data_IF_729180119859
#
_entry.id   IF_729180119859
#
_cell.length_a   1.000
_cell.length_b   1.000
_cell.length_c   1.000
_cell.angle_alpha   90.00
_cell.angle_beta   90.00
_cell.angle_gamma   90.00
#
_symmetry.space_group_name_H-M   'P 1'
#
loop_
_entity.id
_entity.type
_entity.pdbx_description
1 polymer ?
#
# COMPACT_ATOMS: atom_id res chain seq x y z
N UNK A 1 -33.21 16.12 2.87
CA UNK A 1 -32.16 15.72 2.64
C UNK A 1 -31.54 15.95 2.82
N UNK A 2 -31.19 15.51 3.55
CA UNK A 2 -29.77 16.05 3.46
C UNK A 2 -28.87 15.12 3.14
N UNK A 3 -28.90 15.23 2.18
CA UNK A 3 -27.79 14.55 1.51
C UNK A 3 -26.46 14.18 1.52
N UNK A 4 -26.28 14.85 2.33
CA UNK A 4 -24.80 15.48 2.77
C UNK A 4 -24.43 13.95 3.61
N UNK A 5 -25.14 13.46 4.84
CA UNK A 5 -25.26 12.21 5.52
C UNK A 5 -25.42 11.30 5.06
N UNK A 6 -24.07 10.77 4.52
CA UNK A 6 -23.93 9.74 3.46
C UNK A 6 -24.71 8.43 4.00
N UNK A 7 -25.37 7.27 4.11
CA UNK A 7 -25.96 6.41 4.61
C UNK A 7 -24.58 5.23 4.99
N UNK A 8 -24.26 5.21 6.30
CA UNK A 8 -22.91 4.75 6.30
C UNK A 8 -22.93 3.20 6.06
N UNK A 9 -24.34 2.51 5.65
CA UNK A 9 -24.13 1.23 5.10
C UNK A 9 -23.12 1.43 3.76
N UNK A 10 -23.99 2.40 3.16
CA UNK A 10 -23.67 2.87 1.43
C UNK A 10 -22.14 2.96 1.27
N UNK A 11 -21.32 3.99 2.33
CA UNK A 11 -20.13 4.54 2.53
C UNK A 11 -19.46 3.18 2.37
N UNK A 12 -19.79 2.39 3.67
CA UNK A 12 -18.47 1.17 3.67
C UNK A 12 -18.59 0.27 2.32
N UNK A 13 -19.98 0.27 1.96
CA UNK A 13 -20.22 -0.75 0.54
C UNK A 13 -19.66 -0.07 -0.05
N UNK A 14 -19.26 0.62 -0.43
CA UNK A 14 -18.46 1.46 -1.53
C UNK A 14 -16.94 1.63 -1.40
N UNK A 15 -16.74 1.30 -0.22
CA UNK A 15 -15.14 1.45 0.20
C UNK A 15 -14.83 -0.05 -0.17
N UNK A 16 -15.57 -1.07 0.63
CA UNK A 16 -15.23 -2.40 0.34
C UNK A 16 -15.16 -2.74 -1.44
N UNK A 17 -16.26 -2.49 -1.59
CA UNK A 17 -16.01 -3.03 -3.56
C UNK A 17 -14.99 -2.06 -4.27
N UNK A 18 -14.47 -0.94 -3.54
CA UNK A 18 -13.16 -0.28 -4.11
C UNK A 18 -11.96 -1.02 -3.79
N UNK A 19 -11.91 -1.45 -2.73
CA UNK A 19 -10.59 -2.12 -1.92
C UNK A 19 -10.82 -3.69 -2.67
N UNK A 20 -11.98 -4.25 -2.79
CA UNK A 20 -12.10 -5.88 -3.33
C UNK A 20 -11.92 -6.09 -4.32
N UNK A 21 -11.99 -5.17 -5.67
CA UNK A 21 -11.32 -5.40 -6.85
C UNK A 21 -9.95 -5.67 -6.47
N UNK A 22 -10.11 -7.14 -7.73
CA UNK A 22 -8.49 -7.85 -7.98
C UNK A 22 -7.24 -7.02 -7.95
N UNK A 23 -7.41 -6.21 -8.79
CA UNK A 23 -6.02 -5.77 -9.07
C UNK A 23 -5.64 -4.48 -8.09
N UNK A 24 -6.28 -3.43 -7.58
CA UNK A 24 -6.21 -2.97 -6.49
C UNK A 24 -5.98 -3.64 -4.94
N UNK A 25 -6.57 -4.83 -4.95
CA UNK A 25 -6.33 -5.76 -3.57
C UNK A 25 -4.52 -6.01 -4.01
N UNK A 26 -4.19 -6.34 -4.98
CA UNK A 26 -2.67 -6.93 -5.28
C UNK A 26 -1.77 -5.53 -4.97
N UNK A 27 -2.32 -4.24 -5.36
CA UNK A 27 -1.37 -3.05 -5.19
C UNK A 27 -1.73 -3.04 -3.92
N UNK A 28 -2.90 -2.94 -2.95
CA UNK A 28 -2.39 -2.75 -1.87
C UNK A 28 -1.70 -3.41 -0.73
N UNK A 29 -1.31 -5.07 -1.41
CA UNK A 29 -1.00 -6.11 -0.56
C UNK A 29 0.78 -5.63 -0.91
N UNK A 30 1.25 -5.25 -2.22
CA UNK A 30 2.61 -5.55 -2.26
C UNK A 30 2.72 -3.86 -1.48
N UNK A 31 2.20 -2.99 -1.54
CA UNK A 31 2.87 -1.95 -0.59
C UNK A 31 2.56 -2.01 0.44
N UNK A 32 1.44 -3.02 1.09
CA UNK A 32 1.74 -3.37 2.53
C UNK A 32 3.05 -4.53 2.62
N UNK A 33 3.06 -5.02 2.09
CA UNK A 33 4.57 -5.98 2.20
C UNK A 33 5.72 -5.02 1.73
N UNK A 34 5.52 -4.00 1.24
CA UNK A 34 7.21 -3.32 0.46
C UNK A 34 7.97 -3.04 2.20
N UNK A 35 8.86 -3.19 2.31
CA UNK A 35 10.07 -2.76 3.50
C UNK A 35 9.72 -1.12 3.98
N UNK A 36 9.77 -0.53 2.56
CA UNK A 36 9.38 0.94 2.75
C UNK A 36 8.02 1.46 2.64
N UNK A 37 6.99 0.50 2.31
CA UNK A 37 5.80 0.85 2.14
C UNK A 37 5.59 2.20 0.82
N UNK A 38 6.36 2.29 0.26
CA UNK A 38 6.67 2.88 -1.02
C UNK A 38 7.51 2.04 -2.27
N UNK A 39 6.59 2.21 -3.50
CA UNK A 39 7.01 1.29 -4.37
C UNK A 39 6.50 2.09 -5.26
N UNK A 40 7.53 2.40 -6.49
CA UNK A 40 7.50 2.93 -8.17
C UNK A 40 6.60 1.95 -9.00
N UNK A 41 6.37 2.50 -9.86
CA UNK A 41 5.39 2.24 -11.17
C UNK A 41 5.91 0.99 -11.71
N UNK A 42 7.17 0.77 -11.94
CA UNK A 42 7.81 -0.16 -12.07
C UNK A 42 7.46 -1.61 -11.70
N UNK A 43 8.02 -1.07 -10.04
CA UNK A 43 8.22 -2.30 -8.98
C UNK A 43 6.56 -2.87 -9.00
N UNK A 44 5.41 -2.09 -8.91
CA UNK A 44 4.12 -2.39 -9.11
C UNK A 44 4.21 -3.25 -10.17
N UNK A 45 4.72 -3.16 -11.55
CA UNK A 45 4.01 -3.56 -12.60
C UNK A 45 4.58 -5.41 -12.36
N UNK A 46 6.13 -5.26 -11.96
CA UNK A 46 6.74 -6.44 -11.98
C UNK A 46 6.18 -7.49 -10.59
N UNK A 47 5.64 -6.84 -9.50
CA UNK A 47 5.39 -7.34 -8.57
C UNK A 47 3.35 -7.74 -8.78
N UNK A 48 2.98 -7.17 -9.52
CA UNK A 48 1.89 -7.46 -9.38
C UNK A 48 1.31 -8.21 -10.99
N UNK A 49 2.00 -8.25 -11.47
CA UNK A 49 2.31 -9.03 -13.10
C UNK A 49 1.16 -8.33 -13.83
N UNK A 50 0.83 -7.11 -13.73
CA UNK A 50 -0.49 -6.34 -14.29
C UNK A 50 0.77 -5.40 -15.37
N UNK A 51 0.06 -4.73 -16.72
CA UNK A 51 0.41 -4.27 -17.19
C UNK A 51 0.19 -2.66 -16.57
N UNK A 52 1.12 -1.55 -17.13
CA UNK A 52 1.75 -0.27 -16.89
C UNK A 52 0.35 0.15 -16.94
N UNK A 53 -0.49 0.02 -17.89
CA UNK A 53 -1.93 1.04 -17.98
C UNK A 53 -2.96 0.30 -17.04
N UNK A 54 -2.58 -0.40 -16.86
CA UNK A 54 -4.03 -1.26 -15.70
C UNK A 54 -3.36 -0.33 -14.73
N UNK A 55 -2.36 -0.92 -13.91
CA UNK A 55 -1.98 -0.08 -12.82
C UNK A 55 -1.92 1.49 -12.59
N UNK A 56 -1.87 2.07 -13.99
CA UNK A 56 -1.78 3.52 -13.46
C UNK A 56 -3.07 3.65 -13.47
N UNK A 57 -4.07 2.95 -13.72
CA UNK A 57 -5.35 3.27 -13.71
C UNK A 57 -6.22 3.21 -12.57
N UNK A 58 -5.50 1.90 -11.76
CA UNK A 58 -5.94 1.67 -10.22
C UNK A 58 -5.30 2.71 -9.54
N UNK A 59 -4.44 2.84 -9.57
CA UNK A 59 -3.63 3.94 -9.42
C UNK A 59 -4.42 5.32 -9.07
N UNK A 60 -4.50 5.72 -10.35
CA UNK A 60 -5.34 6.75 -9.86
C UNK A 60 -6.88 6.63 -9.46
N UNK A 61 -8.02 5.59 -9.48
CA UNK A 61 -8.67 5.35 -8.65
C UNK A 61 -8.20 5.48 -7.33
N UNK A 62 -7.16 4.77 -6.68
CA UNK A 62 -7.47 5.04 -4.82
C UNK A 62 -6.63 6.60 -5.02
N UNK A 63 -5.82 7.03 -5.63
CA UNK A 63 -5.48 8.53 -5.29
C UNK A 63 -6.52 9.19 -5.62
N UNK A 64 -7.60 9.28 -6.29
CA UNK A 64 -8.97 10.22 -6.29
C UNK A 64 -10.03 9.38 -5.12
N UNK A 65 -9.50 8.52 -4.43
CA UNK A 65 -10.27 8.16 -3.33
C UNK A 65 -9.51 8.79 -1.79
N UNK A 66 -8.01 9.30 -2.06
CA UNK A 66 -7.55 9.52 -1.04
C UNK A 66 -6.93 8.28 -0.08
N UNK A 67 -6.60 7.30 -1.10
CA UNK A 67 -6.02 6.04 -0.16
C UNK A 67 -4.75 6.05 -0.55
N UNK A 68 -3.90 6.21 -1.71
CA UNK A 68 -2.63 6.74 -1.98
C UNK A 68 -2.17 7.75 -2.12
N UNK A 69 -0.86 8.36 -2.66
CA UNK A 69 -0.82 9.42 -3.03
C UNK A 69 0.72 9.17 -3.84
N UNK A 70 0.80 9.96 -4.64
CA UNK A 70 2.67 9.80 -5.10
C UNK A 70 2.89 10.82 -4.82
N UNK A 71 4.63 10.15 -3.84
CA UNK A 71 5.56 10.75 -3.66
C UNK A 71 6.62 11.29 -4.70
N UNK A 72 7.37 12.71 -4.60
CA UNK A 72 8.41 12.89 -5.35
C UNK A 72 9.90 12.65 -4.56
N UNK A 73 10.91 12.08 -5.27
CA UNK A 73 12.17 11.97 -4.79
C UNK A 73 13.14 12.37 -5.65
N UNK A 74 13.04 13.69 -5.73
CA UNK A 74 13.62 14.54 -6.62
C UNK A 74 15.26 14.38 -6.83
N UNK A 75 16.00 13.94 -5.97
CA UNK A 75 17.29 13.85 -6.53
C UNK A 75 17.44 12.60 -7.19
N UNK A 76 16.53 12.18 -7.28
CA UNK A 76 16.44 10.84 -8.62
C UNK A 76 16.25 11.14 -9.58
N UNK A 77 15.73 12.30 -10.08
CA UNK A 77 15.34 12.86 -11.54
C UNK A 77 17.03 12.75 -12.13
N UNK A 78 17.77 13.06 -11.18
CA UNK A 78 19.40 13.02 -12.35
C UNK A 78 19.67 12.17 -12.28
N UNK A 79 19.39 10.70 -11.92
CA UNK A 79 20.30 9.18 -11.89
C UNK A 79 19.47 8.56 -12.62
N UNK A 80 20.10 8.44 -14.07
CA UNK A 80 19.65 7.40 -14.87
C UNK A 80 19.36 6.33 -14.55
N UNK A 81 18.10 5.82 -14.83
CA UNK A 81 17.85 4.45 -14.20
C UNK A 81 17.25 3.81 -12.93
N UNK A 82 17.09 5.22 -11.83
CA UNK A 82 16.06 5.41 -10.51
C UNK A 82 14.96 5.69 -10.80
N UNK A 83 13.71 5.81 -10.12
CA UNK A 83 12.72 6.04 -10.01
C UNK A 83 12.70 7.19 -9.29
N UNK A 84 11.74 8.31 -9.61
CA UNK A 84 11.64 9.53 -8.31
C UNK A 84 10.73 9.35 -8.09
N UNK A 85 9.49 8.91 -8.78
CA UNK A 85 8.02 8.77 -8.33
C UNK A 85 7.69 7.47 -7.79
N UNK A 86 7.36 7.91 -6.37
CA UNK A 86 6.72 6.57 -5.67
C UNK A 86 4.87 6.72 -4.77
N UNK A 87 4.71 5.70 -4.59
CA UNK A 87 3.52 5.09 -4.54
C UNK A 87 2.98 4.97 -3.23
N UNK A 88 2.36 5.16 -2.57
CA UNK A 88 2.13 5.30 -1.15
C UNK A 88 1.34 5.48 0.02
N UNK A 89 0.40 4.54 0.93
CA UNK A 89 -0.86 5.49 1.31
C UNK A 89 -1.00 6.92 1.99
N UNK A 90 -1.94 7.22 2.29
CA UNK A 90 -2.14 8.15 2.98
C UNK A 90 -2.36 8.38 4.60
N UNK A 91 -2.96 8.75 5.05
CA UNK A 91 -2.98 8.56 6.63
C UNK A 91 -4.89 8.26 6.69
N UNK A 92 -5.44 8.60 5.68
CA UNK A 92 -6.55 8.14 5.43
C UNK A 92 -6.89 6.85 4.93
N UNK A 93 -5.73 6.56 4.38
CA UNK A 93 -5.49 5.40 3.60
C UNK A 93 -5.24 4.07 4.35
N UNK A 94 -4.51 4.18 5.45
CA UNK A 94 -3.53 3.38 6.58
C UNK A 94 -5.42 3.53 7.37
N UNK A 95 -5.93 4.37 7.62
CA UNK A 95 -7.21 4.11 8.66
C UNK A 95 -8.13 3.49 7.59
N UNK A 96 -8.60 3.32 6.71
CA UNK A 96 -9.34 2.31 5.99
C UNK A 96 -9.27 1.07 6.05
N UNK A 97 -7.60 0.90 5.40
CA UNK A 97 -7.41 -0.56 5.95
C UNK A 97 -7.28 -0.84 7.10
N UNK A 98 -7.03 -0.19 8.23
CA UNK A 98 -7.31 -0.59 9.75
C UNK A 98 -8.74 -1.23 9.77
N UNK A 99 -9.47 -0.09 9.37
CA UNK A 99 -11.08 -0.55 9.82
C UNK A 99 -11.01 -1.61 9.22
N UNK A 100 -10.92 -2.30 8.18
CA UNK A 100 -11.48 -3.11 7.22
C UNK A 100 -9.93 -4.36 7.47
N UNK A 101 -9.49 -4.56 8.44
CA UNK A 101 -8.68 -5.20 8.56
C UNK A 101 -7.33 -5.58 7.89
N UNK A 102 -6.67 -5.27 7.06
CA UNK A 102 -6.18 -5.49 6.15
C UNK A 102 -4.71 -5.43 6.67
N UNK A 103 -4.32 -4.18 7.99
CA UNK A 103 -3.07 -4.48 8.47
C UNK A 103 -2.34 -5.99 9.02
N UNK A 104 -3.66 -6.55 9.08
CA UNK A 104 -3.44 -7.96 10.07
C UNK A 104 -2.54 -8.55 8.89
N UNK A 105 -2.83 -8.25 7.65
CA UNK A 105 -1.55 -9.22 6.43
C UNK A 105 -0.31 -8.64 6.54
N UNK A 106 0.06 -7.89 7.16
CA UNK A 106 1.47 -7.30 6.60
C UNK A 106 2.59 -8.48 6.82
N UNK A 107 2.35 -8.91 7.55
CA UNK A 107 3.45 -9.84 8.03
C UNK A 107 3.47 -11.20 6.93
N UNK A 108 1.87 -11.36 6.60
CA UNK A 108 2.05 -12.32 5.14
C UNK A 108 2.90 -11.59 4.45
N UNK A 109 1.83 -10.15 3.70
CA UNK A 109 2.11 -9.89 2.56
C UNK A 109 3.90 -9.49 2.58
N UNK A 110 4.65 -9.23 3.89
CA UNK A 110 5.90 -9.14 3.61
C UNK A 110 6.52 -9.91 3.19
N UNK A 111 5.84 -11.17 3.77
CA UNK A 111 7.30 -12.73 3.50
C UNK A 111 6.89 -13.01 1.95
N UNK A 112 5.79 -12.73 1.51
CA UNK A 112 5.54 -12.58 0.22
C UNK A 112 6.14 -12.29 -0.59
N UNK A 113 6.54 -10.69 -0.28
CA UNK A 113 7.14 -9.64 -1.11
C UNK A 113 8.77 -10.33 -1.00
N UNK A 114 9.11 -10.84 0.04
CA UNK A 114 10.71 -10.97 0.23
C UNK A 114 11.20 -12.41 -0.28
N UNK A 115 10.18 -13.45 -0.49
CA UNK A 115 10.17 -14.26 -1.23
C UNK A 115 9.94 -14.70 -2.70
N UNK A 116 9.81 -13.20 -3.36
CA UNK A 116 9.27 -13.10 -4.51
C UNK A 116 10.74 -12.75 -5.28
N UNK A 117 11.15 -13.59 -6.17
CA UNK A 117 12.09 -13.06 -6.89
C UNK A 117 12.58 -11.80 -8.06
N UNK A 118 13.16 -11.75 -7.73
CA UNK A 118 13.47 -10.37 -8.48
C UNK A 118 14.61 -9.92 -9.14
N UNK A 119 13.93 -9.14 -10.65
CA UNK A 119 15.08 -8.82 -11.91
C UNK A 119 16.50 -8.33 -11.20
N UNK A 120 17.40 -7.54 -11.59
CA UNK A 120 17.82 -6.85 -11.29
C UNK A 120 17.61 -5.25 -11.83
N UNK A 121 16.76 -4.48 -12.63
CA UNK A 121 16.02 -3.85 -12.63
C UNK A 121 15.25 -3.58 -11.22
N UNK A 122 14.74 -4.40 -11.22
CA UNK A 122 13.38 -4.57 -9.98
C UNK A 122 14.16 -4.24 -8.72
N UNK A 123 15.38 -5.04 -8.14
CA UNK A 123 16.32 -5.22 -7.22
C UNK A 123 16.78 -3.66 -7.23
N UNK A 124 16.96 -2.56 -8.44
CA UNK A 124 17.99 -1.19 -8.43
C UNK A 124 16.11 -0.33 -7.64
N UNK A 125 15.23 -0.42 -8.34
CA UNK A 125 14.20 0.13 -7.97
C UNK A 125 13.73 -0.10 -6.51
N UNK A 126 14.32 -0.95 -6.10
CA UNK A 126 14.25 -1.63 -4.62
C UNK A 126 15.17 -0.95 -3.76
N UNK A 127 16.08 -1.12 -4.02
CA UNK A 127 16.93 -0.61 -3.71
C UNK A 127 17.53 1.28 -3.70
N UNK A 128 17.04 1.81 -4.36
CA UNK A 128 16.41 3.32 -4.88
C UNK A 128 16.48 3.80 -3.47
N UNK A 129 16.95 5.09 -3.44
CA UNK A 129 16.41 6.02 -2.39
C UNK A 129 14.98 6.45 -2.70
N UNK A 130 14.15 6.89 -1.69
CA UNK A 130 12.58 7.77 -1.52
C UNK A 130 12.87 7.92 -0.36
N UNK A 131 11.54 8.81 -0.48
CA UNK A 131 11.23 10.15 0.36
C UNK A 131 11.00 8.99 2.03
N UNK A 132 11.30 9.52 2.87
CA UNK A 132 10.53 9.17 4.11
C UNK A 132 8.93 9.20 4.11
N UNK A 133 8.42 8.07 4.80
CA UNK A 133 6.55 8.41 4.34
C UNK A 133 6.18 9.54 5.96
N UNK A 134 5.31 10.27 5.51
CA UNK A 134 4.59 11.49 6.95
C UNK A 134 4.72 10.42 8.38
N UNK A 135 5.43 11.16 9.19
CA UNK A 135 5.25 10.35 10.62
C UNK A 135 4.05 9.73 10.72
N UNK A 136 2.31 10.54 10.52
CA UNK A 136 1.19 10.25 11.01
C UNK A 136 1.29 8.58 10.02
N UNK A 137 1.80 8.62 9.10
CA UNK A 137 1.13 7.36 8.38
C UNK A 137 2.18 6.38 8.89
N UNK A 138 3.41 6.44 9.28
CA UNK A 138 4.83 5.33 9.49
C UNK A 138 3.74 5.02 11.07
N UNK A 139 3.09 6.00 11.81
CA UNK A 139 2.97 5.22 13.31
C UNK A 139 1.19 4.61 12.91
N UNK A 140 0.71 5.25 11.95
CA UNK A 140 -0.42 4.36 11.80
C UNK A 140 -0.46 3.03 11.27
N UNK A 141 0.63 2.84 10.69
CA UNK A 141 0.93 1.69 10.14
C UNK A 141 1.41 0.52 11.34
N UNK A 142 2.33 1.18 12.06
CA UNK A 142 2.56 0.52 13.40
C UNK A 142 1.80 -0.10 14.36
N UNK A 143 0.58 0.98 14.46
CA UNK A 143 -0.01 1.32 15.53
C UNK A 143 -1.18 -0.47 15.40
N UNK A 144 -1.51 -0.62 13.91
CA UNK A 144 -2.37 -1.76 14.05
C UNK A 144 -1.21 -3.29 13.82
N UNK A 145 -0.07 -3.21 13.74
CA UNK A 145 0.77 -4.34 13.64
C UNK A 145 0.44 -5.48 15.34
N UNK A 146 -0.17 -6.12 14.73
CA UNK A 146 -0.51 -7.41 15.89
C UNK A 146 0.81 -7.84 16.95
N UNK A 147 0.71 -7.28 18.19
CA UNK A 147 1.85 -7.94 19.08
C UNK A 147 1.85 -9.27 18.84
N UNK A 148 2.62 -10.18 18.61
CA UNK A 148 2.02 -11.48 19.26
C UNK A 148 2.66 -11.98 20.10
N UNK A 149 3.45 -11.02 21.08
CA UNK A 149 3.84 -11.28 22.43
C UNK A 149 2.80 -10.76 23.38
N UNK A 150 1.67 -9.75 22.25
CA UNK A 150 0.38 -9.83 23.43
C UNK A 150 -0.40 -10.84 23.56
N UNK A 151 -0.25 -11.56 22.36
CA UNK A 151 -1.35 -13.02 22.25
C UNK A 151 -0.90 -14.03 23.51
N UNK A 152 -1.81 -14.01 24.35
CA UNK A 152 -1.78 -14.91 25.13
C UNK A 152 -2.35 -16.32 24.32
N UNK A 153 -0.99 -17.13 24.04
CA UNK A 153 -1.38 -18.32 23.58
C UNK A 153 -1.79 -19.23 24.57
N UNK A 154 -1.55 -19.14 25.89
CA UNK A 154 -1.97 -20.35 27.21
C UNK A 154 -3.50 -19.98 27.07
N UNK A 155 -3.95 -18.98 26.60
CA UNK A 155 -5.69 -18.79 26.50
C UNK A 155 -6.41 -19.67 25.55
N UNK A 156 -5.48 -20.54 24.53
CA UNK A 156 -6.16 -20.92 23.46
C UNK A 156 -6.50 -22.67 23.57
N UNK A 157 -5.52 -22.88 24.59
CA UNK A 157 -5.84 -24.56 25.49
C UNK A 157 -6.93 -24.98 25.80
#
# INVERSE_FOLDING_TARGET
>A
MDTGDADPFAEQQRLFELLSQDTRQLIVQELLGHPAHLMSLAELEYMTGKNRATIKNHLDTLRHEDIIVQYIFEPNKETRGLPAQFYGFTERGVEILHDYKYLRGIPVARALYENTRKTEKIQRHEAAPRPDLPTAVVEALEFDEPDLDDVDVSTCR
#
